data_IF_883141586587
#
_entry.id   IF_883141586587
#
_cell.length_a   1.000
_cell.length_b   1.000
_cell.length_c   1.000
_cell.angle_alpha   90.00
_cell.angle_beta   90.00
_cell.angle_gamma   90.00
#
_symmetry.space_group_name_H-M   'P 1'
#
loop_
_entity.id
_entity.type
_entity.pdbx_description
1 polymer ?
#
# COMPACT_ATOMS: atom_id res chain seq x y z
N UNK A 1 4.15 -11.93 -19.36
CA UNK A 1 3.00 -13.02 -19.69
C UNK A 1 2.02 -13.10 -18.75
N UNK A 2 0.78 -12.77 -18.63
CA UNK A 2 0.11 -12.88 -17.46
C UNK A 2 -0.26 -14.23 -17.29
N UNK A 3 -0.29 -15.35 -16.77
CA UNK A 3 -1.19 -16.68 -16.92
C UNK A 3 -2.00 -16.65 -15.67
N UNK A 4 -3.14 -16.63 -16.36
CA UNK A 4 -4.58 -16.44 -15.70
C UNK A 4 -5.58 -17.44 -16.41
N UNK A 5 -6.80 -17.96 -15.94
CA UNK A 5 -7.60 -18.51 -16.02
C UNK A 5 -8.69 -17.67 -16.19
N UNK A 6 -8.46 -16.52 -16.17
CA UNK A 6 -10.05 -15.43 -16.75
C UNK A 6 -9.29 -14.52 -18.10
N UNK A 7 -10.01 -14.39 -19.02
CA UNK A 7 -10.02 -13.00 -19.73
C UNK A 7 -9.44 -11.97 -19.28
N UNK A 8 -8.09 -11.38 -19.99
CA UNK A 8 -7.50 -10.37 -19.82
C UNK A 8 -8.11 -9.23 -19.29
N UNK A 9 -9.16 -8.97 -20.07
CA UNK A 9 -10.33 -7.43 -20.24
C UNK A 9 -10.78 -7.41 -18.71
N UNK A 10 -11.12 -8.27 -17.96
CA UNK A 10 -11.95 -9.14 -16.50
C UNK A 10 -10.80 -8.20 -15.88
N UNK A 11 -9.43 -8.41 -15.54
CA UNK A 11 -8.14 -8.73 -14.88
C UNK A 11 -7.92 -7.38 -15.19
N UNK A 12 -7.85 -6.77 -16.13
CA UNK A 12 -7.24 -5.09 -16.66
C UNK A 12 -8.61 -4.15 -16.19
N UNK A 13 -9.33 -4.50 -16.05
CA UNK A 13 -10.76 -3.42 -15.56
C UNK A 13 -10.89 -3.22 -14.46
N UNK A 14 -10.38 -4.45 -13.23
CA UNK A 14 -10.12 -3.81 -11.90
C UNK A 14 -9.14 -3.13 -11.27
N UNK A 15 -7.70 -3.38 -12.08
CA UNK A 15 -6.64 -2.35 -12.19
C UNK A 15 -6.81 -0.66 -12.29
N UNK A 16 -8.09 -0.23 -12.78
CA UNK A 16 -8.06 0.94 -13.26
C UNK A 16 -8.48 2.26 -12.07
N UNK A 17 -9.03 1.62 -10.95
CA UNK A 17 -9.00 2.44 -10.16
C UNK A 17 -8.00 2.84 -8.90
N UNK A 18 -6.79 3.18 -9.93
CA UNK A 18 -5.90 3.23 -9.47
C UNK A 18 -5.69 4.48 -8.10
N UNK A 19 -6.01 4.02 -6.50
CA UNK A 19 -5.55 4.88 -5.49
C UNK A 19 -4.32 5.39 -5.65
N UNK A 20 -4.38 6.84 -5.32
CA UNK A 20 -3.34 7.72 -5.40
C UNK A 20 -2.36 7.58 -4.09
N UNK A 21 -1.37 7.26 -4.28
CA UNK A 21 -0.18 6.66 -3.27
C UNK A 21 0.29 8.06 -3.18
N UNK A 22 0.66 8.24 -1.45
CA UNK A 22 1.39 9.64 -1.12
C UNK A 22 2.54 8.42 -0.35
N UNK A 23 4.13 9.12 -1.17
CA UNK A 23 5.61 8.95 0.37
C UNK A 23 4.87 9.48 1.56
N UNK A 24 5.39 8.84 2.28
CA UNK A 24 5.21 9.55 4.73
C UNK A 24 5.76 8.52 4.98
N UNK A 25 6.83 9.21 6.02
CA UNK A 25 7.26 8.85 7.25
C UNK A 25 6.34 8.44 8.61
N UNK A 26 6.80 7.54 8.73
CA UNK A 26 6.19 6.68 9.88
C UNK A 26 6.50 5.71 10.65
N UNK A 27 6.92 6.20 11.69
CA UNK A 27 8.14 5.81 13.03
C UNK A 27 9.48 5.79 12.57
N UNK A 28 9.89 6.65 11.56
CA UNK A 28 11.32 6.93 10.97
C UNK A 28 11.15 5.78 9.89
N UNK A 29 9.76 4.94 9.28
CA UNK A 29 10.44 4.51 8.12
C UNK A 29 9.67 5.02 7.04
N UNK A 30 9.86 4.78 6.02
CA UNK A 30 9.44 5.23 4.33
C UNK A 30 8.09 4.62 4.00
N UNK A 31 7.64 4.50 3.79
CA UNK A 31 5.94 4.36 3.48
C UNK A 31 5.25 5.07 2.24
N UNK A 32 4.18 3.95 1.47
CA UNK A 32 3.44 4.40 0.13
C UNK A 32 1.94 4.02 1.43
N UNK A 33 1.26 5.38 1.22
CA UNK A 33 0.34 5.23 1.94
C UNK A 33 -1.16 5.68 0.72
N UNK A 34 -1.82 4.55 0.71
CA UNK A 34 -3.20 5.24 -0.13
C UNK A 34 -4.05 5.89 0.84
N UNK A 35 -4.85 7.34 0.94
CA UNK A 35 -5.98 7.50 1.29
C UNK A 35 -7.31 6.80 1.13
N UNK A 36 -8.22 6.99 2.36
CA UNK A 36 -9.32 5.89 2.56
C UNK A 36 -10.95 6.70 2.10
N UNK A 37 -11.50 6.20 2.04
CA UNK A 37 -12.99 7.78 1.53
C UNK A 37 -13.41 7.99 2.67
N UNK A 38 -12.74 7.99 4.03
CA UNK A 38 -13.07 8.03 5.09
C UNK A 38 -12.07 9.28 5.52
N UNK A 39 -11.36 9.57 4.73
CA UNK A 39 -10.18 10.33 4.91
C UNK A 39 -8.75 9.73 5.60
N UNK A 40 -8.74 8.65 6.13
CA UNK A 40 -7.95 8.32 6.85
C UNK A 40 -6.77 7.73 6.04
N UNK A 41 -5.44 6.74 6.81
CA UNK A 41 -4.57 6.51 5.65
C UNK A 41 -4.05 4.98 6.01
N UNK A 42 -4.13 4.69 4.37
CA UNK A 42 -3.59 3.08 5.00
C UNK A 42 -2.24 2.68 3.78
N UNK A 43 -1.50 1.88 5.37
CA UNK A 43 -0.19 1.21 4.63
C UNK A 43 -0.36 0.49 3.04
N UNK A 44 0.35 0.97 2.07
CA UNK A 44 0.21 0.01 0.85
C UNK A 44 1.38 -0.63 0.30
N UNK A 45 2.43 0.47 0.75
CA UNK A 45 3.67 -0.47 0.87
C UNK A 45 5.01 -0.26 1.76
N UNK A 46 5.31 -1.00 2.52
CA UNK A 46 6.44 0.04 3.22
C UNK A 46 7.82 -0.12 2.27
N UNK A 47 9.12 0.96 2.36
CA UNK A 47 10.19 1.23 1.80
C UNK A 47 11.24 1.29 2.57
N UNK A 48 10.78 0.04 2.98
CA UNK A 48 12.48 -0.20 3.78
C UNK A 48 13.36 -1.49 2.95
N UNK A 49 14.67 -1.41 3.24
CA UNK A 49 16.26 -2.15 3.19
C UNK A 49 16.10 -3.49 3.89
N UNK A 50 15.49 -2.67 6.00
CA UNK A 50 15.75 -4.01 6.12
C UNK A 50 14.97 -5.25 6.57
N UNK A 51 14.59 -6.13 6.47
CA UNK A 51 14.10 -6.99 5.95
C UNK A 51 13.27 -7.42 7.79
N UNK A 52 13.95 -7.15 8.66
CA UNK A 52 13.28 -7.26 10.11
C UNK A 52 12.13 -6.25 10.06
N UNK A 53 11.76 -5.54 9.52
CA UNK A 53 11.00 -4.02 9.25
C UNK A 53 9.50 -4.74 8.83
N UNK A 54 9.91 -5.75 7.82
CA UNK A 54 8.58 -6.15 7.44
C UNK A 54 8.20 -7.51 7.83
N UNK A 55 8.86 -8.04 9.27
CA UNK A 55 7.99 -9.09 10.15
C UNK A 55 7.67 -8.39 11.02
N UNK A 56 7.50 -6.64 11.18
CA UNK A 56 7.17 -6.23 12.49
C UNK A 56 5.15 -5.77 12.01
N UNK A 57 4.51 -6.52 12.36
CA UNK A 57 2.62 -6.15 12.17
C UNK A 57 2.40 -4.73 12.26
N UNK A 58 3.12 -3.61 12.79
CA UNK A 58 2.64 -1.91 12.59
C UNK A 58 2.74 -1.31 11.07
N UNK A 59 3.64 -2.42 10.22
CA UNK A 59 4.03 -2.35 8.88
C UNK A 59 3.60 -3.25 7.32
N UNK A 60 2.44 -3.99 8.34
CA UNK A 60 1.79 -4.44 7.46
C UNK A 60 0.86 -3.72 6.39
N UNK A 61 0.68 -4.36 4.87
CA UNK A 61 -0.28 -3.75 4.61
C UNK A 61 -1.84 -3.90 4.73
N UNK A 62 -2.19 -2.60 4.96
CA UNK A 62 -3.80 -2.48 5.38
C UNK A 62 -3.51 -1.60 6.89
N UNK A 63 -2.63 -1.32 7.36
CA UNK A 63 -2.46 -0.64 8.73
C UNK A 63 -2.51 0.59 8.10
N UNK A 64 -3.69 1.00 9.41
CA UNK A 64 -4.21 1.89 9.61
C UNK A 64 -2.69 3.03 10.21
N UNK A 65 -2.21 4.25 9.18
CA UNK A 65 -1.29 5.04 9.42
C UNK A 65 -1.99 6.35 10.11
N UNK A 66 -1.22 6.91 10.79
CA UNK A 66 -1.56 8.53 10.81
C UNK A 66 0.21 9.00 10.24
N UNK A 67 -0.10 10.28 9.52
CA UNK A 67 1.23 11.17 9.03
C UNK A 67 1.52 11.90 10.61
N UNK A 68 3.06 11.60 10.84
CA UNK A 68 3.21 12.35 11.42
C UNK A 68 3.93 13.50 11.65
N UNK A 69 3.58 14.25 12.49
CA UNK A 69 3.48 15.60 12.65
C UNK A 69 5.01 16.11 12.37
#
# INVERSE_FOLDING_TARGET
MLYTIYPPEMVLEEAEAARVLVEMAVGGRRILAARGPDGGWALERLLSTDPADYLNPAFQPGAAVSPGV
#
